data_IF_924509896698
#
_entry.id   IF_924509896698
#
_cell.length_a   1.000
_cell.length_b   1.000
_cell.length_c   1.000
_cell.angle_alpha   90.00
_cell.angle_beta   90.00
_cell.angle_gamma   90.00
#
_symmetry.space_group_name_H-M   'P 1'
#
loop_
_entity.id
_entity.type
_entity.pdbx_description
1 polymer ?
#
# COMPACT_ATOMS: atom_id res chain seq x y z
N UNK A 1 -11.69 -73.18 -8.77
CA UNK A 1 -12.91 -73.85 -8.62
C UNK A 1 -14.27 -72.53 -8.20
N UNK A 2 -14.98 -72.50 -8.50
CA UNK A 2 -16.23 -71.65 -8.28
C UNK A 2 -17.00 -72.73 -6.57
N UNK A 3 -17.70 -72.31 -5.97
CA UNK A 3 -18.80 -71.12 -6.12
C UNK A 3 -18.52 -70.20 -4.99
N UNK A 4 -19.53 -69.20 -5.02
CA UNK A 4 -21.03 -68.70 -5.13
C UNK A 4 -22.00 -70.00 -4.20
N UNK A 5 -22.88 -68.86 -4.02
CA UNK A 5 -23.74 -67.89 -4.00
C UNK A 5 -23.89 -67.09 -2.62
N UNK A 6 -25.00 -66.29 -2.27
CA UNK A 6 -25.90 -65.41 -2.26
C UNK A 6 -26.16 -64.22 -1.25
N UNK A 7 -27.72 -63.41 -1.47
CA UNK A 7 -28.31 -62.97 -2.36
C UNK A 7 -29.07 -61.39 -1.96
N UNK A 8 -29.44 -60.75 -3.29
CA UNK A 8 -30.57 -59.87 -3.69
C UNK A 8 -31.15 -59.37 -2.26
N UNK A 9 -31.51 -58.34 -2.22
CA UNK A 9 -32.51 -57.26 -2.55
C UNK A 9 -32.47 -55.80 -2.05
N UNK A 10 -33.04 -54.91 -2.41
CA UNK A 10 -33.95 -54.42 -3.88
C UNK A 10 -34.29 -53.32 -4.17
N UNK A 11 -34.63 -52.63 -5.69
CA UNK A 11 -34.57 -51.40 -6.03
C UNK A 11 -36.10 -51.53 -6.48
N UNK A 12 -37.29 -50.40 -7.05
CA UNK A 12 -36.68 -48.91 -7.89
C UNK A 12 -36.91 -48.15 -7.37
N UNK A 13 -37.12 -46.31 -7.77
CA UNK A 13 -37.09 -46.15 -8.66
C UNK A 13 -36.63 -44.12 -8.85
N UNK A 14 -36.31 -43.51 -9.86
CA UNK A 14 -36.37 -43.86 -11.03
C UNK A 14 -37.63 -42.76 -11.80
N UNK A 15 -37.28 -42.38 -13.12
CA UNK A 15 -38.50 -41.06 -13.85
C UNK A 15 -38.51 -39.21 -12.90
N UNK A 16 -38.16 -38.53 -13.92
CA UNK A 16 -38.18 -38.20 -15.49
C UNK A 16 -37.28 -37.12 -15.75
N UNK A 17 -37.09 -37.22 -17.02
CA UNK A 17 -36.85 -36.03 -17.93
C UNK A 17 -37.93 -35.33 -18.76
N UNK A 18 -38.48 -34.30 -19.03
CA UNK A 18 -39.07 -33.42 -19.84
C UNK A 18 -38.92 -32.38 -20.74
N UNK A 19 -38.89 -32.39 -22.04
CA UNK A 19 -38.87 -30.90 -23.32
C UNK A 19 -40.27 -30.87 -23.86
N UNK A 20 -40.13 -29.70 -24.92
CA UNK A 20 -41.50 -29.35 -25.64
C UNK A 20 -42.54 -28.76 -24.74
N UNK A 21 -43.74 -28.12 -25.31
CA UNK A 21 -44.09 -27.30 -26.62
C UNK A 21 -44.03 -26.04 -26.38
N UNK A 22 -43.62 -25.12 -27.93
CA UNK A 22 -43.93 -24.24 -28.16
C UNK A 22 -45.44 -23.57 -28.15
N UNK A 23 -46.55 -22.82 -27.79
CA UNK A 23 -47.27 -21.63 -28.32
C UNK A 23 -47.24 -19.98 -28.25
N UNK A 24 -47.97 -19.67 -29.45
CA UNK A 24 -47.87 -18.24 -29.31
C UNK A 24 -48.87 -17.71 -28.72
N UNK A 25 -49.40 -16.51 -28.50
CA UNK A 25 -50.59 -15.18 -28.40
C UNK A 25 -49.90 -14.07 -28.93
N UNK A 26 -50.78 -13.32 -29.80
CA UNK A 26 -50.53 -12.56 -30.67
C UNK A 26 -51.78 -11.13 -30.07
N UNK A 27 -51.61 -9.86 -29.01
CA UNK A 27 -52.72 -8.86 -29.08
C UNK A 27 -51.75 -7.93 -29.51
N UNK A 28 -52.37 -6.96 -30.62
CA UNK A 28 -51.72 -5.38 -30.65
C UNK A 28 -53.01 -4.81 -30.07
N UNK A 29 -52.84 -3.29 -29.34
CA UNK A 29 -51.78 -2.29 -29.46
C UNK A 29 -51.79 -1.31 -28.31
N UNK A 30 -50.95 -0.63 -28.20
CA UNK A 30 -51.63 0.49 -27.79
C UNK A 30 -50.37 1.78 -27.61
N UNK A 31 -50.10 3.26 -28.61
CA UNK A 31 -49.30 4.15 -28.42
C UNK A 31 -49.16 4.65 -28.31
N UNK A 32 -49.04 5.55 -26.69
CA UNK A 32 -48.70 6.65 -26.31
C UNK A 32 -47.32 6.91 -25.09
N UNK A 33 -46.14 7.33 -25.97
CA UNK A 33 -45.10 7.50 -25.37
C UNK A 33 -44.94 9.08 -25.01
N UNK A 34 -45.00 9.18 -24.11
CA UNK A 34 -44.68 10.35 -22.99
C UNK A 34 -43.07 10.63 -22.93
N UNK A 35 -42.70 10.96 -23.66
CA UNK A 35 -40.91 11.87 -23.64
C UNK A 35 -40.77 13.04 -22.57
N UNK A 36 -40.62 12.10 -21.33
CA UNK A 36 -40.06 12.72 -20.16
C UNK A 36 -38.37 13.28 -20.39
N UNK A 37 -38.28 14.26 -21.37
CA UNK A 37 -37.34 15.20 -21.18
C UNK A 37 -36.35 15.43 -19.71
N UNK A 38 -36.06 14.41 -19.03
CA UNK A 38 -34.93 14.31 -17.97
C UNK A 38 -33.86 15.21 -18.45
N UNK A 39 -33.61 16.33 -18.28
CA UNK A 39 -32.74 17.39 -18.38
C UNK A 39 -31.80 16.99 -17.70
N UNK A 40 -30.80 16.79 -17.18
CA UNK A 40 -29.99 16.34 -16.56
C UNK A 40 -29.29 17.63 -15.57
N UNK A 41 -29.95 18.18 -14.83
CA UNK A 41 -29.01 19.32 -14.02
C UNK A 41 -28.10 19.17 -13.59
N UNK A 42 -26.85 19.75 -14.19
CA UNK A 42 -25.59 19.85 -14.29
C UNK A 42 -25.05 20.21 -12.88
N UNK A 43 -25.36 19.89 -11.43
CA UNK A 43 -25.05 20.40 -10.48
C UNK A 43 -23.76 20.83 -10.54
N UNK A 44 -23.23 22.45 -10.37
CA UNK A 44 -22.22 23.07 -10.67
C UNK A 44 -20.73 22.62 -9.94
N UNK A 45 -20.07 21.65 -10.39
CA UNK A 45 -19.72 20.86 -9.12
C UNK A 45 -18.76 21.92 -8.18
N UNK A 46 -19.21 21.99 -6.70
CA UNK A 46 -19.22 22.24 -5.45
C UNK A 46 -17.40 22.82 -5.67
N UNK A 47 -17.06 24.28 -5.44
CA UNK A 47 -15.52 24.49 -4.64
C UNK A 47 -14.97 23.61 -4.02
N UNK A 48 -14.30 22.77 -4.24
CA UNK A 48 -13.15 22.06 -3.72
C UNK A 48 -12.65 22.75 -2.67
N UNK A 49 -12.85 22.77 -1.54
CA UNK A 49 -12.35 24.17 -0.18
C UNK A 49 -10.52 23.48 -0.88
N UNK A 50 -9.49 24.52 -1.06
CA UNK A 50 -7.97 23.98 -1.21
C UNK A 50 -7.86 23.60 0.22
N UNK A 51 -6.87 22.57 -0.26
CA UNK A 51 -6.41 21.93 0.90
C UNK A 51 -5.17 22.22 1.70
N UNK A 52 -4.86 22.41 2.98
CA UNK A 52 -3.63 22.98 3.98
C UNK A 52 -2.38 22.13 2.94
N UNK A 53 -1.45 22.55 2.81
CA UNK A 53 0.13 21.77 2.54
C UNK A 53 0.48 21.10 3.73
N UNK A 54 0.74 20.03 3.49
CA UNK A 54 1.45 19.17 4.94
C UNK A 54 2.29 19.89 5.79
N UNK A 55 2.59 20.21 6.98
CA UNK A 55 3.39 20.61 7.90
C UNK A 55 4.48 20.01 7.80
N UNK A 56 5.63 20.29 7.94
CA UNK A 56 7.10 20.08 7.88
C UNK A 56 7.40 19.14 9.67
N UNK A 57 7.75 17.80 9.56
CA UNK A 57 7.61 17.15 10.79
C UNK A 57 9.35 17.00 11.30
N UNK A 58 9.56 17.55 12.61
CA UNK A 58 11.06 17.37 12.79
C UNK A 58 11.87 16.23 12.68
N UNK A 59 11.06 14.59 12.55
CA UNK A 59 11.14 13.54 12.34
C UNK A 59 11.91 13.37 10.63
N UNK A 60 11.22 13.99 9.95
CA UNK A 60 11.20 14.29 8.64
C UNK A 60 12.30 15.78 7.78
N UNK A 61 13.41 15.66 9.06
CA UNK A 61 14.20 16.92 8.26
C UNK A 61 15.81 16.32 7.88
N UNK A 62 16.28 16.43 6.98
CA UNK A 62 18.03 15.98 6.65
C UNK A 62 18.58 15.83 7.82
N UNK A 63 19.34 14.82 7.49
CA UNK A 63 20.20 14.27 8.33
C UNK A 63 19.52 13.48 9.86
N UNK A 64 18.13 13.54 10.24
CA UNK A 64 17.56 12.28 10.72
C UNK A 64 17.74 10.88 9.87
N UNK A 65 18.10 9.98 11.68
CA UNK A 65 18.71 9.06 11.48
C UNK A 65 17.59 8.29 12.32
N UNK A 66 17.05 6.70 11.83
CA UNK A 66 15.97 5.87 12.17
C UNK A 66 17.11 4.38 12.27
N UNK A 67 16.62 3.17 13.20
CA UNK A 67 16.96 2.65 13.12
C UNK A 67 15.62 1.56 13.84
N UNK A 68 16.23 0.08 13.54
CA UNK A 68 15.19 -0.76 13.95
C UNK A 68 15.07 -2.61 12.65
N UNK A 69 14.29 -2.80 12.05
CA UNK A 69 14.34 -4.02 11.18
C UNK A 69 13.03 -4.56 10.47
N UNK A 70 13.82 -5.15 9.63
CA UNK A 70 12.63 -6.05 8.47
C UNK A 70 12.27 -7.09 8.50
N UNK A 71 11.20 -7.85 8.59
CA UNK A 71 10.46 -8.53 8.77
C UNK A 71 9.73 -9.23 7.42
N UNK A 72 10.32 -10.41 6.51
CA UNK A 72 9.56 -11.23 5.63
C UNK A 72 8.55 -11.63 6.11
N UNK A 73 8.69 -13.13 6.91
CA UNK A 73 7.73 -13.30 7.78
C UNK A 73 6.92 -13.52 8.88
N UNK A 74 5.85 -12.31 9.03
CA UNK A 74 4.93 -11.63 10.47
C UNK A 74 4.85 -13.14 10.61
N UNK A 75 3.96 -14.24 10.38
CA UNK A 75 3.28 -15.18 10.86
C UNK A 75 3.78 -16.59 11.89
N UNK A 76 5.75 -16.94 11.14
CA UNK A 76 6.25 -17.95 11.67
C UNK A 76 7.74 -17.34 11.43
N UNK A 77 8.01 -16.33 12.05
CA UNK A 77 8.93 -15.74 11.75
C UNK A 77 10.32 -16.54 12.62
N UNK A 78 11.10 -16.99 12.11
CA UNK A 78 12.55 -17.69 12.13
C UNK A 78 13.46 -16.58 12.50
N UNK A 79 14.69 -16.95 12.85
CA UNK A 79 16.25 -15.77 13.37
C UNK A 79 16.92 -15.62 11.59
N UNK A 80 16.64 -16.10 10.97
CA UNK A 80 16.34 -15.58 9.77
C UNK A 80 15.96 -15.02 8.67
N UNK A 81 14.32 -15.00 9.10
CA UNK A 81 13.45 -14.03 8.54
C UNK A 81 12.88 -12.38 8.68
N UNK A 82 13.99 -12.31 9.25
CA UNK A 82 13.81 -10.73 10.47
C UNK A 82 15.98 -10.65 9.93
N UNK A 83 16.11 -9.05 9.41
CA UNK A 83 17.43 -8.07 10.31
C UNK A 83 17.07 -6.84 10.08
N UNK A 84 18.23 -6.33 10.49
CA UNK A 84 18.70 -4.78 10.91
C UNK A 84 18.74 -4.14 9.86
N UNK A 85 17.86 -2.61 10.38
CA UNK A 85 17.97 -1.83 9.17
C UNK A 85 17.75 -0.70 9.98
N UNK A 86 18.85 0.32 9.06
CA UNK A 86 19.34 2.19 9.47
C UNK A 86 18.99 2.37 8.22
N UNK A 87 18.10 3.86 8.86
CA UNK A 87 17.41 4.82 7.50
C UNK A 87 18.37 6.06 7.67
N UNK A 88 19.00 6.96 6.95
CA UNK A 88 19.32 8.44 6.80
C UNK A 88 18.34 9.34 5.56
N UNK A 89 17.60 9.90 6.73
CA UNK A 89 17.24 11.31 5.45
C UNK A 89 17.85 11.71 5.05
N UNK A 90 18.00 12.17 3.85
CA UNK A 90 19.35 13.11 2.91
C UNK A 90 18.80 14.43 2.60
N UNK A 91 17.37 14.22 2.01
CA UNK A 91 16.90 15.49 1.22
C UNK A 91 15.40 15.45 1.58
N UNK A 92 14.51 16.09 1.36
CA UNK A 92 13.09 16.57 1.99
C UNK A 92 12.49 18.17 1.50
N UNK A 93 11.68 17.84 0.42
CA UNK A 93 10.85 18.81 -0.49
C UNK A 93 9.58 18.89 0.05
N UNK A 94 9.24 19.53 0.85
CA UNK A 94 7.60 19.33 1.31
C UNK A 94 6.64 20.23 0.44
N UNK A 95 7.42 20.70 -0.67
CA UNK A 95 6.60 22.04 -1.77
C UNK A 95 6.14 20.91 -2.97
N UNK A 96 7.06 19.68 -2.88
CA UNK A 96 7.21 18.85 -3.94
C UNK A 96 6.61 17.57 -3.86
N UNK A 97 6.41 17.78 -2.09
CA UNK A 97 5.83 16.18 -1.79
C UNK A 97 7.11 15.02 -2.06
N UNK A 98 8.36 15.24 -1.93
CA UNK A 98 9.68 14.55 -2.01
C UNK A 98 10.42 14.15 -0.79
N UNK A 99 10.78 12.86 -0.99
CA UNK A 99 12.15 12.92 0.09
C UNK A 99 13.08 11.87 -0.01
N UNK A 100 14.43 11.61 -0.39
CA UNK A 100 15.36 10.45 -0.82
C UNK A 100 15.82 10.56 0.91
N UNK A 101 16.89 9.46 0.77
CA UNK A 101 17.63 8.73 1.57
C UNK A 101 18.48 7.75 1.49
N UNK A 102 19.54 7.19 2.11
CA UNK A 102 19.92 5.84 1.70
C UNK A 102 19.06 4.76 3.17
N UNK A 103 18.95 3.47 2.77
CA UNK A 103 18.44 2.56 3.64
C UNK A 103 19.85 1.66 3.71
N UNK A 104 20.12 1.14 5.27
CA UNK A 104 21.61 0.32 5.33
C UNK A 104 20.87 -0.94 6.03
N UNK A 105 20.92 -2.16 4.94
CA UNK A 105 20.11 -3.56 5.82
C UNK A 105 21.25 -3.98 6.15
N UNK A 106 21.26 -4.64 7.44
CA UNK A 106 22.85 -4.98 8.05
C UNK A 106 22.52 -6.66 8.80
N UNK A 107 23.13 -7.57 8.44
CA UNK A 107 23.04 -8.91 9.77
C UNK A 107 21.71 -10.09 8.44
N UNK A 108 21.71 -9.62 7.09
CA UNK A 108 21.13 -9.92 5.97
C UNK A 108 21.45 -11.36 5.65
N UNK A 109 20.45 -12.63 5.58
CA UNK A 109 20.86 -14.09 5.64
C UNK A 109 21.51 -13.78 4.17
N UNK A 110 22.72 -14.72 4.07
CA UNK A 110 23.29 -14.79 3.34
C UNK A 110 24.34 -13.95 2.57
N UNK A 111 24.41 -12.47 3.04
CA UNK A 111 24.87 -11.25 3.18
C UNK A 111 26.23 -11.18 3.60
N UNK A 112 28.13 -11.22 3.16
CA UNK A 112 28.99 -10.94 3.49
C UNK A 112 28.87 -9.47 4.30
N UNK A 113 28.57 -8.61 3.60
CA UNK A 113 28.65 -7.21 4.51
C UNK A 113 27.19 -6.77 4.45
N UNK A 114 27.03 -5.29 5.37
CA UNK A 114 25.76 -4.80 4.99
C UNK A 114 25.68 -3.95 3.81
N UNK A 115 24.56 -4.66 3.38
CA UNK A 115 23.26 -3.84 1.94
C UNK A 115 23.03 -2.59 2.17
N UNK A 116 23.88 -1.58 1.52
CA UNK A 116 23.26 -0.21 1.40
C UNK A 116 22.74 0.23 0.16
N UNK A 117 21.34 0.78 0.04
CA UNK A 117 21.01 1.15 -0.99
C UNK A 117 20.16 2.87 -0.92
N UNK A 118 19.98 3.54 -2.07
CA UNK A 118 19.63 5.03 -2.03
C UNK A 118 18.02 4.93 -2.57
N UNK A 119 17.29 5.54 -1.99
CA UNK A 119 16.05 5.53 -2.24
C UNK A 119 15.28 7.01 -2.43
N UNK A 120 14.71 6.77 -3.43
CA UNK A 120 13.36 8.25 -3.72
C UNK A 120 12.22 8.02 -2.85
N UNK A 121 11.75 8.84 -2.18
CA UNK A 121 9.68 8.56 -1.79
C UNK A 121 8.98 9.91 -2.34
N UNK A 122 8.33 9.67 -2.18
CA UNK A 122 6.80 10.63 -2.14
C UNK A 122 5.54 10.44 -0.55
N UNK A 123 5.74 11.99 -0.47
CA UNK A 123 4.77 11.97 0.57
C UNK A 123 3.03 12.30 0.25
N UNK A 124 2.28 11.30 0.71
CA UNK A 124 1.59 11.64 0.24
C UNK A 124 0.63 12.94 0.70
N UNK A 125 0.07 13.99 0.04
CA UNK A 125 -0.15 15.05 0.11
C UNK A 125 -1.59 15.56 0.06
N UNK A 126 -2.50 14.59 -0.89
CA UNK A 126 -3.39 14.44 -1.86
C UNK A 126 -3.30 16.13 -2.76
N UNK A 127 -2.04 16.36 -3.23
CA UNK A 127 -1.98 17.47 -3.92
C UNK A 127 -0.60 17.17 -5.08
N UNK A 128 0.35 16.68 -4.98
CA UNK A 128 1.22 16.10 -5.81
C UNK A 128 1.35 14.38 -5.81
N UNK A 129 1.02 13.66 -4.56
CA UNK A 129 0.70 12.45 -4.45
C UNK A 129 -0.56 12.52 -3.74
N UNK A 130 -1.09 11.26 -4.52
CA UNK A 130 -2.15 10.57 -3.33
C UNK A 130 -2.04 9.38 -2.95
N UNK A 131 -2.81 8.88 -2.41
CA UNK A 131 -3.10 7.23 -1.82
C UNK A 131 -2.87 5.88 -2.90
N UNK A 132 -3.57 6.53 -4.07
CA UNK A 132 -3.25 5.49 -5.19
C UNK A 132 -1.95 5.68 -5.57
N UNK A 133 -1.75 4.69 -6.23
CA UNK A 133 0.01 4.97 -6.73
C UNK A 133 0.02 4.75 -8.23
N UNK A 134 -0.62 4.23 -8.82
CA UNK A 134 -0.80 4.12 -10.25
C UNK A 134 0.47 3.59 -10.98
N UNK A 135 1.30 3.42 -10.54
CA UNK A 135 2.70 2.62 -10.85
C UNK A 135 3.09 1.80 -10.21
N UNK A 136 4.43 0.90 -10.46
CA UNK A 136 5.47 -0.28 -10.12
C UNK A 136 4.34 -0.92 -9.87
N UNK A 137 3.59 -1.89 -10.60
CA UNK A 137 2.06 -2.77 -10.77
C UNK A 137 1.79 -2.59 -9.51
N UNK A 138 1.35 -1.78 -8.52
CA UNK A 138 0.16 -1.57 -7.74
C UNK A 138 -1.01 -0.37 -8.31
N UNK A 139 -1.82 -1.74 -8.26
CA UNK A 139 -3.34 -0.61 -9.16
C UNK A 139 -4.11 -0.11 -7.16
N UNK A 140 -5.26 0.15 -7.37
CA UNK A 140 -6.04 0.62 -6.16
C UNK A 140 -6.45 -0.21 -5.42
N UNK A 141 -6.63 -1.57 -5.98
CA UNK A 141 -7.13 -2.74 -4.59
C UNK A 141 -5.69 -2.77 -3.81
N UNK A 142 -4.39 -2.92 -4.28
CA UNK A 142 -3.59 -3.43 -3.88
C UNK A 142 -2.75 -2.32 -2.74
N UNK A 143 -3.38 -0.94 -3.53
CA UNK A 143 -2.91 0.77 -2.38
C UNK A 143 -4.14 0.30 -1.32
N UNK A 144 -4.72 0.14 -1.58
CA UNK A 144 -6.20 -0.09 -0.32
C UNK A 144 -5.78 -1.24 0.54
N UNK A 145 -5.17 -2.64 0.07
CA UNK A 145 -4.94 -3.61 1.05
C UNK A 145 -4.00 -3.50 1.60
N UNK A 146 -2.47 -2.39 1.30
CA UNK A 146 -1.44 -2.16 2.09
C UNK A 146 -1.57 -1.36 2.78
N UNK A 147 -2.33 -0.15 2.86
CA UNK A 147 -2.61 1.02 3.62
C UNK A 147 -3.52 0.75 4.87
N UNK A 148 -4.99 -0.19 4.17
CA UNK A 148 -5.79 -0.48 5.70
C UNK A 148 -4.92 -1.69 7.04
N UNK A 149 -3.58 -1.68 6.54
CA UNK A 149 -2.55 -2.32 7.62
C UNK A 149 -2.23 -1.04 8.89
N UNK A 150 -2.46 0.37 8.10
CA UNK A 150 -2.36 0.87 9.20
C UNK A 150 -2.76 1.52 9.99
N UNK A 151 -3.22 1.90 11.16
CA UNK A 151 -3.93 2.37 12.40
C UNK A 151 -4.41 3.43 12.01
N UNK A 152 -3.31 4.44 11.55
CA UNK A 152 -3.61 5.75 11.14
C UNK A 152 -4.34 6.02 10.44
N UNK A 153 -4.69 5.20 8.91
CA UNK A 153 -5.67 4.82 8.43
C UNK A 153 -7.17 4.79 8.16
N UNK A 154 -7.69 3.81 9.43
CA UNK A 154 -8.44 3.33 9.22
C UNK A 154 -9.96 4.39 9.30
N UNK A 155 -9.40 5.61 9.62
CA UNK A 155 -10.51 6.87 9.52
C UNK A 155 -10.41 7.60 7.92
N UNK A 156 -9.62 6.98 7.18
CA UNK A 156 -9.29 7.18 5.81
C UNK A 156 -10.13 6.53 4.25
N UNK A 157 -9.72 5.38 5.07
CA UNK A 157 -10.16 4.25 4.42
C UNK A 157 -11.50 4.04 3.21
N UNK A 158 -12.53 4.66 3.78
CA UNK A 158 -13.71 4.87 2.98
C UNK A 158 -13.78 6.25 1.74
N UNK A 159 -13.17 7.20 2.12
CA UNK A 159 -12.83 8.24 1.06
C UNK A 159 -11.85 7.21 0.38
N UNK A 160 -10.60 6.92 1.09
CA UNK A 160 -9.58 6.52 -0.31
C UNK A 160 -9.90 5.36 -1.19
N UNK A 161 -10.52 4.32 -0.50
CA UNK A 161 -11.60 3.41 -1.53
C UNK A 161 -12.61 4.54 -2.88
N UNK A 162 -12.87 5.04 -2.55
CA UNK A 162 -14.30 5.97 -3.39
C UNK A 162 -13.19 6.90 -4.13
N UNK A 163 -12.72 7.84 -4.22
CA UNK A 163 -11.49 8.85 -4.83
C UNK A 163 -10.82 9.31 -4.26
N UNK A 164 -9.79 8.32 -3.91
CA UNK A 164 -8.02 8.27 -3.63
C UNK A 164 -7.48 8.97 -2.43
N UNK A 165 -9.32 9.91 -1.63
CA UNK A 165 -8.73 10.49 -0.44
C UNK A 165 -8.88 12.26 -1.33
N UNK A 166 -9.36 12.83 -2.20
CA UNK A 166 -9.17 14.14 -2.81
C UNK A 166 -9.85 14.77 -1.81
N UNK A 167 -10.43 14.76 -1.19
CA UNK A 167 -11.46 15.82 -0.05
C UNK A 167 -10.95 15.97 1.40
N UNK A 168 -9.71 15.23 1.44
CA UNK A 168 -8.74 14.61 3.23
C UNK A 168 -7.80 15.75 2.93
N UNK A 169 -7.78 16.60 3.66
CA UNK A 169 -6.72 17.43 4.92
C UNK A 169 -5.71 16.49 5.53
N UNK A 170 -4.84 16.30 5.20
CA UNK A 170 -3.71 15.87 5.65
C UNK A 170 -2.99 16.55 6.51
N UNK A 171 -2.86 17.70 6.44
CA UNK A 171 -2.14 18.53 7.19
C UNK A 171 -3.08 18.35 9.15
N UNK A 172 -3.88 17.93 9.17
CA UNK A 172 -4.55 18.20 10.26
C UNK A 172 -4.29 16.08 10.95
N UNK A 173 -3.68 15.39 10.05
CA UNK A 173 -3.45 14.28 10.30
C UNK A 173 -2.14 14.08 11.26
N UNK A 174 -2.29 12.66 12.32
CA UNK A 174 -1.35 12.89 13.27
C UNK A 174 -0.16 11.86 12.59
N UNK A 175 -0.46 11.24 11.11
CA UNK A 175 0.69 10.47 10.46
C UNK A 175 0.59 10.52 9.57
N UNK A 176 2.40 10.81 8.79
CA UNK A 176 2.21 11.18 7.29
C UNK A 176 2.50 9.51 6.76
N UNK A 177 1.79 9.22 5.71
CA UNK A 177 2.13 8.80 4.73
C UNK A 177 2.67 9.07 3.26
N UNK A 178 3.68 7.90 3.24
CA UNK A 178 4.69 7.89 2.17
C UNK A 178 4.95 6.55 0.85
N UNK A 179 5.23 6.77 0.09
CA UNK A 179 6.17 5.63 -0.70
C UNK A 179 7.20 6.14 -0.79
N UNK A 180 8.27 5.01 -0.68
CA UNK A 180 9.70 5.04 -0.68
C UNK A 180 10.49 3.77 -1.84
N UNK A 181 10.48 4.54 -2.60
CA UNK A 181 11.57 3.59 -4.03
C UNK A 181 13.30 3.35 -4.03
N UNK A 182 13.15 2.01 -3.67
CA UNK A 182 15.21 2.53 -3.98
C UNK A 182 15.06 2.23 -5.30
N UNK A 183 16.32 2.50 -5.71
CA UNK A 183 16.89 2.94 -6.92
C UNK A 183 18.00 2.10 -7.56
N UNK A 184 18.97 2.33 -6.56
CA UNK A 184 20.26 1.23 -6.65
C UNK A 184 20.97 1.12 -5.15
N UNK A 185 21.45 0.44 -5.63
CA UNK A 185 22.76 -0.18 -4.79
C UNK A 185 23.77 0.81 -4.69
N UNK A 186 24.19 1.83 -3.45
CA UNK A 186 25.43 2.18 -3.43
C UNK A 186 26.74 1.70 -3.20
N UNK A 187 26.90 0.63 -2.61
CA UNK A 187 28.04 0.12 -2.92
C UNK A 187 27.50 -1.56 -3.28
N UNK A 188 27.62 -2.18 -4.62
CA UNK A 188 27.28 -3.27 -5.04
C UNK A 188 28.29 -4.47 -4.62
N UNK A 189 27.51 -4.96 -3.17
CA UNK A 189 28.22 -6.46 -3.37
C UNK A 189 28.42 -7.40 -3.59
N UNK A 190 28.65 -8.60 -3.67
CA UNK A 190 28.36 -9.83 -4.31
C UNK A 190 26.83 -10.37 -3.69
N UNK A 191 25.89 -11.24 -4.24
CA UNK A 191 24.90 -11.33 -4.50
C UNK A 191 24.02 -11.79 -2.99
N UNK A 192 23.76 -11.17 -2.89
CA UNK A 192 22.98 -10.87 -0.94
C UNK A 192 21.70 -11.49 -1.17
N UNK A 193 21.07 -11.81 -2.34
CA UNK A 193 19.64 -12.05 -2.66
C UNK A 193 18.59 -11.83 -2.02
N UNK A 194 18.80 -9.85 -2.09
CA UNK A 194 17.63 -9.18 -2.04
C UNK A 194 17.51 -8.53 -3.07
N UNK A 195 16.02 -8.10 -3.31
CA UNK A 195 15.56 -7.19 -4.24
C UNK A 195 14.95 -5.93 -4.15
N UNK A 196 15.74 -4.84 -4.74
CA UNK A 196 14.98 -3.69 -4.76
C UNK A 196 13.78 -3.29 -6.33
N UNK A 197 13.51 -4.55 -6.82
CA UNK A 197 12.29 -4.01 -7.84
C UNK A 197 11.29 -3.25 -7.53
N UNK A 198 10.39 -3.57 -6.30
CA UNK A 198 8.97 -3.34 -5.32
C UNK A 198 9.62 -1.60 -4.62
N UNK A 199 8.66 -1.53 -3.80
CA UNK A 199 8.49 -0.38 -3.29
C UNK A 199 8.15 -0.86 -1.89
N UNK A 200 8.10 0.14 -0.87
CA UNK A 200 7.62 0.34 0.67
C UNK A 200 6.17 1.42 0.91
N UNK A 201 5.14 0.62 1.00
CA UNK A 201 4.00 1.89 1.63
C UNK A 201 4.91 2.06 2.94
N UNK A 202 4.87 3.83 3.46
CA UNK A 202 5.39 3.81 4.87
C UNK A 202 4.16 4.66 5.96
N UNK A 203 3.76 4.84 6.49
CA UNK A 203 3.28 5.27 7.78
C UNK A 203 4.21 5.29 9.29
N UNK A 204 4.11 7.13 9.39
CA UNK A 204 5.38 8.07 9.94
C UNK A 204 4.12 8.27 11.20
N UNK A 205 3.96 8.42 12.23
CA UNK A 205 3.89 8.66 13.39
C UNK A 205 4.26 10.34 13.69
N UNK A 206 4.15 11.52 13.38
CA UNK A 206 4.02 12.77 13.73
C UNK A 206 4.58 13.12 15.43
N UNK A 207 4.19 12.13 16.30
CA UNK A 207 4.44 12.22 17.99
C UNK A 207 5.38 11.46 18.52
N UNK A 208 5.50 10.50 17.66
CA UNK A 208 6.82 9.44 18.19
C UNK A 208 8.01 9.15 17.27
N UNK A 209 7.85 9.50 16.20
CA UNK A 209 8.91 9.05 14.74
C UNK A 209 9.00 7.68 14.34
N UNK A 210 8.31 6.99 15.40
CA UNK A 210 7.69 5.87 14.87
C UNK A 210 7.34 5.83 13.43
N UNK A 211 7.89 4.97 12.81
CA UNK A 211 7.03 4.40 11.19
C UNK A 211 7.43 2.81 11.01
N UNK A 212 5.92 2.50 10.41
CA UNK A 212 5.52 1.16 10.12
C UNK A 212 5.89 1.03 8.71
N UNK A 213 6.04 0.45 8.27
CA UNK A 213 6.10 0.33 6.28
C UNK A 213 5.61 -1.69 5.99
N UNK A 214 5.54 -1.30 4.86
CA UNK A 214 5.44 -3.16 4.24
C UNK A 214 5.86 -2.57 2.94
N UNK A 215 7.09 -3.56 2.47
CA UNK A 215 7.42 -3.52 1.20
C UNK A 215 6.34 -4.60 0.37
N UNK A 216 5.94 -4.01 -0.87
CA UNK A 216 5.93 -4.91 -1.94
C UNK A 216 6.25 -4.93 -3.46
N UNK A 217 5.92 -5.84 -4.02
CA UNK A 217 6.45 -6.51 -5.33
C UNK A 217 5.61 -7.62 -5.41
N UNK A 218 4.96 -8.22 -7.11
CA UNK A 218 3.72 -8.71 -7.37
C UNK A 218 4.65 -10.22 -7.08
N UNK A 219 5.86 -10.39 -7.59
CA UNK A 219 6.88 -11.37 -7.09
C UNK A 219 7.93 -11.84 -5.98
N UNK A 220 7.36 -11.12 -4.72
CA UNK A 220 8.18 -11.39 -3.61
C UNK A 220 6.67 -11.98 -2.46
N UNK A 221 7.28 -12.08 -1.67
CA UNK A 221 6.32 -12.77 -0.44
C UNK A 221 5.82 -11.14 -0.06
N UNK A 222 4.48 -11.24 0.16
CA UNK A 222 3.68 -9.80 0.78
C UNK A 222 3.48 -9.46 1.96
N UNK A 223 3.32 -8.29 1.93
CA UNK A 223 3.60 -7.61 3.66
C UNK A 223 4.95 -7.65 4.50
N UNK A 224 6.20 -7.98 3.71
CA UNK A 224 7.56 -7.75 5.05
C UNK A 224 7.30 -6.26 5.24
N UNK A 225 7.50 -6.71 6.43
CA UNK A 225 7.40 -5.54 7.80
C UNK A 225 8.34 -5.13 8.00
N UNK A 226 8.70 -3.38 7.96
CA UNK A 226 9.52 -2.68 8.17
C UNK A 226 8.94 -2.04 9.27
N UNK A 227 10.06 -2.22 9.73
CA UNK A 227 9.85 -1.03 11.71
C UNK A 227 11.08 -0.02 11.94
N UNK A 228 10.52 1.17 12.01
CA UNK A 228 12.18 1.54 12.25
C UNK A 228 11.37 3.06 13.29
N UNK A 229 12.51 3.03 14.34
CA UNK A 229 12.21 4.26 15.00
C UNK A 229 13.40 5.14 15.10
N UNK A 230 13.15 6.65 15.37
CA UNK A 230 13.92 7.88 15.51
C UNK A 230 15.32 7.73 16.37
N UNK A 231 16.46 7.60 16.29
CA UNK A 231 17.82 7.53 17.24
C UNK A 231 18.06 8.85 17.70
N UNK A 232 17.67 8.62 19.03
CA UNK A 232 17.69 10.00 19.66
C UNK A 232 19.30 10.33 19.89
N UNK A 233 20.41 11.01 19.02
CA UNK A 233 21.75 11.35 19.23
C UNK A 233 21.77 11.36 20.92
N UNK A 234 22.42 10.72 21.79
CA UNK A 234 23.18 11.35 22.85
C UNK A 234 23.75 12.89 23.04
N UNK A 235 22.90 13.46 23.79
CA UNK A 235 23.30 14.96 24.02
C UNK A 235 22.99 15.74 22.57
N UNK A 236 22.83 15.37 21.72
CA UNK A 236 22.68 15.77 20.15
C UNK A 236 21.63 16.75 19.59
N UNK A 237 21.91 18.05 19.69
CA UNK A 237 20.37 19.14 19.48
C UNK A 237 20.52 18.45 17.88
N UNK A 238 19.37 18.65 17.11
CA UNK A 238 19.62 18.55 15.50
C UNK A 238 19.78 20.13 15.28
N UNK A 239 20.83 19.91 14.27
CA UNK A 239 21.32 20.94 13.64
C UNK A 239 20.32 21.92 12.90
N UNK A 240 20.46 23.15 12.71
CA UNK A 240 19.00 23.58 11.98
C UNK A 240 19.43 23.33 10.46
N UNK A 241 18.77 23.53 9.69
CA UNK A 241 18.60 22.95 7.99
C UNK A 241 19.28 24.60 7.61
N UNK A 242 20.40 24.28 6.58
CA UNK A 242 20.64 25.10 5.70
C UNK A 242 20.47 24.59 4.36
N UNK A 243 19.70 26.09 4.05
CA UNK A 243 19.10 26.16 2.16
C UNK A 243 20.28 26.84 2.09
N UNK A 244 20.49 26.56 0.51
CA UNK A 244 21.21 27.46 -0.73
C UNK A 244 20.54 28.18 -1.14
N UNK A 245 20.53 29.72 -1.40
CA UNK A 245 19.70 30.24 -2.58
C UNK A 245 20.47 30.22 -3.51
#
# INVERSE_FOLDING_TARGET
MLPQTDALQGDPAAEEEAEEEDAESVEQDDEMGVAADAESEDEPAGKKTPLIPLPPASFLAPGQTFSGSQTVNQYQAKPADEWRVNVHIQAVDWQRGRISGSMEALDVPKAAAPVVTFWEGEIVDNRNYFFWTGRWEAHVEQDVDHWKRFVGFSRLHARVKKDRGDDIDLATCRYIFMRWKEVFFVSPGEDCGLTIAGFYYICMDRFTGSMLGYYYDPKSQPYQELRLNAVSLPGGHVFSSYDFN
#
